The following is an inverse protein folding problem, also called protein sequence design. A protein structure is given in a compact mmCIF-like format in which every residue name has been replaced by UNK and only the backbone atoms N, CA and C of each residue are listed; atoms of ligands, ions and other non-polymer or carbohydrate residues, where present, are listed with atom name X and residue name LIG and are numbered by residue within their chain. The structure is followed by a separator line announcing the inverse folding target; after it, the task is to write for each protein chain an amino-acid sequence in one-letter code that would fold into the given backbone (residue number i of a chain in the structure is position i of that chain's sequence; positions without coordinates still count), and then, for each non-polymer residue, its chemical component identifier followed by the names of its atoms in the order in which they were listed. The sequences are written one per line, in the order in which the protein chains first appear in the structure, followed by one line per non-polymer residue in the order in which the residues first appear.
data_IF_496336343133
#
_entry.id   IF_496336343133
#
_cell.length_a   1.000
_cell.length_b   1.000
_cell.length_c   1.000
_cell.angle_alpha   90.00
_cell.angle_beta   90.00
_cell.angle_gamma   90.00
#
_symmetry.space_group_name_H-M   'P 1'
#
loop_
_entity.id
_entity.type
_entity.pdbx_description
1 polymer ?
#
# COMPACT_ATOMS: atom_id res chain seq x y z
N UNK A 1 1.24 10.58 29.28
CA UNK A 1 1.46 9.24 29.94
C UNK A 1 0.85 8.19 29.13
N UNK A 2 -0.01 8.60 28.10
CA UNK A 2 -1.08 7.53 27.48
C UNK A 2 -0.66 6.50 26.50
N UNK A 3 0.69 7.22 25.96
CA UNK A 3 1.28 6.21 24.93
C UNK A 3 2.28 5.33 25.89
N UNK A 4 2.54 5.46 27.33
CA UNK A 4 3.18 4.71 27.98
C UNK A 4 2.64 3.69 28.67
N UNK A 5 1.56 3.81 28.78
CA UNK A 5 0.27 2.84 29.68
C UNK A 5 -0.18 1.95 28.79
N UNK A 6 -0.65 2.37 27.12
CA UNK A 6 -0.53 1.29 26.43
C UNK A 6 0.13 0.52 26.25
N UNK A 7 1.58 0.93 25.99
CA UNK A 7 2.43 -0.08 25.36
C UNK A 7 2.67 -0.89 26.39
N UNK A 8 2.27 -0.48 28.09
CA UNK A 8 2.98 -1.15 28.75
C UNK A 8 4.71 -1.08 29.31
N UNK A 9 5.18 -0.61 29.08
CA UNK A 9 6.32 0.15 28.95
C UNK A 9 6.59 1.45 29.92
N UNK A 10 7.22 0.82 31.15
CA UNK A 10 7.41 1.55 32.08
C UNK A 10 8.91 2.85 31.56
N UNK A 11 8.18 3.87 30.58
CA UNK A 11 9.25 5.35 30.08
C UNK A 11 9.78 5.76 31.42
N UNK A 12 8.87 5.76 32.38
CA UNK A 12 9.33 7.18 33.56
C UNK A 12 10.39 6.37 34.41
N UNK A 13 10.36 5.27 34.41
CA UNK A 13 11.94 4.71 35.08
C UNK A 13 12.83 3.76 34.21
N UNK A 14 12.51 4.06 33.07
CA UNK A 14 13.63 3.55 32.02
C UNK A 14 14.42 4.75 31.65
N UNK A 15 15.61 4.61 31.30
CA UNK A 15 16.67 5.44 30.67
C UNK A 15 16.21 5.73 29.25
N UNK A 16 15.57 6.31 28.32
CA UNK A 16 15.00 6.82 26.78
C UNK A 16 15.56 8.23 26.42
N UNK A 17 15.63 7.95 24.92
CA UNK A 17 16.13 9.45 24.26
C UNK A 17 15.12 9.15 23.27
N UNK A 18 14.36 10.49 22.98
CA UNK A 18 13.74 10.40 21.73
C UNK A 18 13.91 11.64 20.89
N UNK A 19 14.00 11.44 19.49
CA UNK A 19 14.68 12.06 18.36
C UNK A 19 13.40 12.53 17.66
N UNK A 20 13.28 13.70 16.83
CA UNK A 20 12.10 14.29 15.91
C UNK A 20 13.03 14.70 14.81
N UNK A 21 12.33 13.76 13.92
CA UNK A 21 13.11 13.61 11.95
C UNK A 21 11.68 13.66 11.34
N UNK A 22 12.58 14.82 10.30
CA UNK A 22 11.46 15.13 9.14
C UNK A 22 11.91 14.08 8.03
N UNK A 23 13.34 13.62 8.09
CA UNK A 23 13.97 13.36 7.12
C UNK A 23 13.53 12.01 5.95
N UNK A 24 12.23 11.86 6.84
CA UNK A 24 12.16 10.36 5.51
C UNK A 24 11.58 11.12 4.33
N UNK A 25 11.17 10.05 3.40
CA UNK A 25 10.98 10.10 2.18
C UNK A 25 10.30 10.61 1.69
N UNK A 26 9.06 10.45 2.51
CA UNK A 26 8.07 11.48 2.60
C UNK A 26 7.52 12.19 3.31
N UNK A 27 8.19 12.80 3.95
CA UNK A 27 8.67 14.15 4.31
C UNK A 27 8.19 13.99 5.31
N UNK A 28 7.45 13.20 5.92
CA UNK A 28 6.63 13.31 7.71
C UNK A 28 7.30 13.03 8.42
N UNK A 29 6.90 14.25 9.52
CA UNK A 29 6.92 14.18 10.63
C UNK A 29 7.24 12.97 11.59
N UNK A 30 8.42 12.00 12.29
CA UNK A 30 8.05 11.13 13.20
C UNK A 30 9.00 11.42 14.19
N UNK A 31 8.68 10.32 15.60
CA UNK A 31 9.15 10.62 16.55
C UNK A 31 9.86 9.36 16.63
N UNK A 32 11.41 9.27 17.23
CA UNK A 32 12.45 7.87 17.50
C UNK A 32 12.06 7.85 19.07
N UNK A 33 11.77 6.62 19.27
CA UNK A 33 11.85 7.02 21.01
C UNK A 33 12.62 5.32 21.20
N UNK A 34 14.24 5.64 21.90
CA UNK A 34 14.93 4.21 22.17
C UNK A 34 14.73 4.33 23.66
N UNK A 35 14.36 3.02 24.52
CA UNK A 35 14.17 3.25 25.72
C UNK A 35 14.89 1.95 26.23
N UNK A 36 15.77 2.04 27.12
CA UNK A 36 16.04 1.17 27.96
C UNK A 36 15.24 -0.56 28.22
N UNK A 37 15.65 -1.43 27.92
CA UNK A 37 14.99 -2.86 28.32
C UNK A 37 15.26 -2.93 30.05
N UNK A 38 16.12 -2.68 30.77
CA UNK A 38 15.68 -2.53 32.12
C UNK A 38 15.46 -1.23 32.78
N UNK A 39 14.93 -1.32 33.73
CA UNK A 39 14.22 0.15 34.63
C UNK A 39 15.13 0.80 35.76
N UNK A 40 15.55 1.15 36.55
CA UNK A 40 16.17 2.14 37.15
C UNK A 40 16.77 0.92 38.42
N UNK A 41 15.53 -0.03 38.39
CA UNK A 41 15.03 -0.36 39.74
C UNK A 41 15.91 -2.02 39.20
N UNK A 42 16.08 -2.19 37.76
CA UNK A 42 16.95 -3.21 37.68
C UNK A 42 15.79 -4.23 37.13
N UNK A 43 14.22 -4.32 36.80
CA UNK A 43 13.29 -4.87 36.52
C UNK A 43 12.82 -4.79 34.78
N UNK A 44 13.28 -5.94 34.45
CA UNK A 44 13.01 -6.00 32.45
C UNK A 44 11.75 -5.51 32.25
N UNK A 45 11.61 -4.43 31.19
CA UNK A 45 10.14 -4.34 30.57
C UNK A 45 9.98 -5.27 29.68
N UNK A 46 8.89 -5.92 29.58
CA UNK A 46 8.35 -6.78 28.70
C UNK A 46 8.52 -6.18 27.06
N UNK A 47 9.55 -6.24 26.20
CA UNK A 47 8.98 -6.53 24.79
C UNK A 47 8.41 -7.30 23.89
N UNK A 48 7.91 -8.62 24.35
CA UNK A 48 7.22 -9.00 24.05
C UNK A 48 5.66 -8.47 23.12
N UNK A 49 5.64 -8.78 21.27
CA UNK A 49 5.26 -8.51 20.39
C UNK A 49 4.89 -6.57 20.67
N UNK A 50 5.93 -5.73 21.24
CA UNK A 50 6.04 -4.06 21.19
C UNK A 50 5.62 -3.62 20.13
N UNK A 51 6.01 -3.78 18.90
CA UNK A 51 5.69 -3.42 17.85
C UNK A 51 4.37 -3.34 17.55
N UNK A 52 3.59 -4.80 17.88
CA UNK A 52 2.03 -4.47 17.94
C UNK A 52 1.31 -4.04 18.73
N UNK A 53 2.10 -3.90 19.94
CA UNK A 53 1.32 -2.93 20.97
C UNK A 53 1.63 -1.05 20.79
N UNK A 54 2.74 -0.58 20.35
CA UNK A 54 2.91 0.68 19.40
C UNK A 54 2.15 0.54 18.50
N UNK A 55 1.86 0.39 17.64
CA UNK A 55 0.66 0.29 16.78
C UNK A 55 -0.61 0.44 17.17
N UNK A 56 -1.08 -0.40 18.15
CA UNK A 56 -2.57 0.08 18.68
C UNK A 56 -2.52 1.23 19.63
N UNK A 57 -1.60 1.71 20.43
CA UNK A 57 -1.14 2.44 21.51
C UNK A 57 -1.42 4.08 20.41
N UNK A 58 -0.78 3.69 19.38
CA UNK A 58 -0.62 5.26 18.28
C UNK A 58 -2.14 5.64 17.84
N UNK A 59 -2.90 4.08 17.37
CA UNK A 59 -4.70 4.19 16.68
C UNK A 59 -5.45 4.19 18.03
N UNK A 60 -5.31 4.04 19.21
CA UNK A 60 -6.09 4.96 20.24
C UNK A 60 -5.35 6.57 20.54
N UNK A 61 -4.67 6.84 20.21
CA UNK A 61 -3.86 8.19 20.45
C UNK A 61 -4.85 9.00 19.35
N UNK A 62 -4.42 8.54 18.39
CA UNK A 62 -4.83 8.96 16.90
C UNK A 62 -7.03 9.24 17.00
N UNK A 63 -7.29 8.11 17.49
CA UNK A 63 -8.65 8.17 17.40
C UNK A 63 -8.80 9.29 18.86
N UNK A 64 -8.44 9.57 20.00
CA UNK A 64 -8.87 10.45 21.03
C UNK A 64 -8.32 11.66 20.66
N UNK A 65 -7.63 11.88 19.43
CA UNK A 65 -7.60 13.25 19.23
C UNK A 65 -8.17 13.91 17.48
N UNK A 66 -8.67 12.72 17.24
CA UNK A 66 -9.97 12.83 16.11
C UNK A 66 -8.82 13.05 14.64
N UNK A 67 -7.43 12.22 15.04
CA UNK A 67 -7.04 12.59 14.08
C UNK A 67 -6.73 11.33 13.02
N UNK A 68 -6.67 11.70 11.74
CA UNK A 68 -7.14 10.44 10.40
C UNK A 68 -6.01 9.01 11.06
N UNK A 69 -6.96 8.16 10.71
CA UNK A 69 -5.85 6.77 10.73
C UNK A 69 -5.08 6.20 9.52
N UNK A 70 -3.61 6.10 9.84
CA UNK A 70 -2.78 5.40 8.53
C UNK A 70 -3.64 4.74 8.08
N UNK A 71 -4.15 3.26 8.56
CA UNK A 71 -4.64 2.18 7.44
C UNK A 71 -6.10 3.55 7.00
N UNK A 72 -7.34 3.91 7.31
CA UNK A 72 -8.01 4.26 6.50
C UNK A 72 -7.41 5.37 5.07
N UNK A 73 -6.46 6.24 6.02
CA UNK A 73 -5.76 6.66 4.58
C UNK A 73 -5.28 5.70 3.53
N UNK A 74 -4.23 4.73 3.93
CA UNK A 74 -3.77 3.97 2.65
C UNK A 74 -5.23 3.24 1.68
N UNK A 75 -6.09 3.00 2.97
CA UNK A 75 -7.49 1.66 1.84
C UNK A 75 -7.81 3.28 1.00
N UNK A 76 -7.74 4.68 1.59
CA UNK A 76 -9.05 5.74 0.12
C UNK A 76 -7.81 5.66 -0.94
N UNK A 77 -6.31 5.44 -0.88
CA UNK A 77 -5.60 5.82 -1.66
C UNK A 77 -5.45 4.23 -2.46
N UNK A 78 -5.68 4.11 -2.01
CA UNK A 78 -5.69 2.03 -2.60
C UNK A 78 -7.04 2.23 -3.73
N UNK A 79 -7.88 2.55 -3.37
CA UNK A 79 -9.12 2.47 -4.11
C UNK A 79 -9.24 3.35 -4.95
N UNK A 80 -8.78 4.86 -4.91
CA UNK A 80 -8.09 5.83 -5.93
C UNK A 80 -7.34 4.94 -6.54
N UNK A 81 -6.12 4.23 -6.46
CA UNK A 81 -5.26 3.96 -7.62
C UNK A 81 -6.33 2.31 -8.60
N UNK A 82 -7.19 2.06 -7.64
CA UNK A 82 -7.77 1.09 -8.22
C UNK A 82 -8.58 1.46 -9.57
N UNK A 83 -9.32 3.06 -8.78
CA UNK A 83 -10.10 3.13 -9.62
C UNK A 83 -9.30 3.73 -10.85
N UNK A 84 -8.18 4.43 -10.75
CA UNK A 84 -7.20 4.68 -11.67
C UNK A 84 -6.82 3.70 -12.68
N UNK A 85 -6.20 2.66 -11.91
CA UNK A 85 -6.02 1.34 -13.12
C UNK A 85 -7.02 1.17 -14.02
N UNK A 86 -8.26 1.23 -13.55
CA UNK A 86 -9.55 0.40 -14.10
C UNK A 86 -9.86 1.68 -15.48
N UNK A 87 -9.70 2.60 -14.89
CA UNK A 87 -9.92 3.76 -16.04
C UNK A 87 -9.26 3.50 -17.40
N UNK A 88 -7.62 3.74 -16.72
CA UNK A 88 -6.83 3.41 -17.83
C UNK A 88 -7.04 2.45 -18.61
N UNK A 89 -7.39 1.18 -18.01
CA UNK A 89 -7.32 0.27 -18.76
C UNK A 89 -8.63 0.50 -20.01
N UNK A 90 -9.90 0.58 -19.67
CA UNK A 90 -11.02 0.79 -20.11
C UNK A 90 -10.99 1.92 -21.49
N UNK A 91 -9.69 3.23 -21.23
CA UNK A 91 -9.60 3.72 -22.02
C UNK A 91 -8.50 3.13 -23.33
N UNK A 92 -7.88 1.99 -23.05
CA UNK A 92 -6.83 2.04 -23.98
C UNK A 92 -7.58 1.35 -25.45
N UNK A 93 -7.33 1.47 -26.07
CA UNK A 93 -8.21 0.59 -27.48
C UNK A 93 -7.57 -0.81 -27.63
N UNK A 94 -6.06 -1.08 -27.15
CA UNK A 94 -5.37 -1.97 -27.57
C UNK A 94 -4.68 -2.00 -26.55
N UNK A 95 -4.46 -3.33 -25.86
CA UNK A 95 -3.59 -3.71 -24.94
C UNK A 95 -2.51 -4.02 -24.86
N UNK A 96 -1.53 -2.83 -24.11
CA UNK A 96 -0.01 -2.85 -24.21
C UNK A 96 0.02 -2.69 -23.10
N UNK A 97 1.11 -3.81 -22.26
CA UNK A 97 1.65 -3.60 -20.78
C UNK A 97 2.41 -1.89 -20.39
N UNK A 98 3.26 -1.41 -21.50
CA UNK A 98 4.39 -0.30 -21.48
C UNK A 98 3.27 0.41 -21.30
N UNK A 99 2.36 0.92 -22.41
CA UNK A 99 1.77 1.74 -22.62
C UNK A 99 0.88 1.94 -21.24
N UNK A 100 0.34 1.17 -20.69
CA UNK A 100 -0.50 1.36 -19.22
C UNK A 100 0.01 1.50 -18.19
N UNK A 101 1.39 1.23 -18.05
CA UNK A 101 2.73 1.84 -17.19
C UNK A 101 2.93 3.39 -17.55
N UNK A 102 3.03 3.32 -18.77
CA UNK A 102 3.41 5.00 -18.96
C UNK A 102 1.88 6.22 -19.07
N UNK A 103 0.82 5.44 -18.95
CA UNK A 103 -0.74 6.34 -18.29
C UNK A 103 -0.51 6.42 -16.87
N UNK A 104 -0.29 5.30 -16.57
CA UNK A 104 0.07 5.27 -14.93
C UNK A 104 0.93 6.43 -14.49
N UNK A 105 2.30 6.42 -15.24
CA UNK A 105 3.27 7.25 -14.47
C UNK A 105 2.68 9.01 -14.94
N UNK A 106 1.87 9.25 -16.21
CA UNK A 106 1.20 10.39 -16.37
C UNK A 106 0.43 11.00 -15.64
N UNK A 107 -0.52 10.54 -14.99
CA UNK A 107 -1.11 10.22 -13.81
C UNK A 107 -0.17 10.89 -12.56
N UNK A 108 1.25 10.62 -12.41
CA UNK A 108 1.80 10.84 -11.52
C UNK A 108 2.23 9.88 -10.38
N UNK A 109 1.98 8.63 -10.88
CA UNK A 109 2.45 7.57 -10.35
C UNK A 109 4.05 7.04 -10.41
N UNK A 110 4.98 6.80 -9.43
CA UNK A 110 5.66 6.15 -9.73
C UNK A 110 5.45 4.27 -9.81
N UNK A 111 5.91 3.98 -11.08
CA UNK A 111 5.95 2.30 -11.52
C UNK A 111 7.08 1.76 -11.54
N UNK A 112 6.90 0.85 -11.02
CA UNK A 112 8.58 -0.52 -10.68
C UNK A 112 7.94 -1.70 -10.98
N UNK A 113 8.30 -2.26 -12.47
CA UNK A 113 8.20 -3.28 -12.79
C UNK A 113 9.31 -4.48 -12.23
N UNK A 114 8.76 -5.56 -11.98
CA UNK A 114 9.49 -6.46 -11.42
C UNK A 114 10.13 -7.74 -12.48
N UNK A 115 11.02 -8.31 -13.03
CA UNK A 115 11.43 -9.27 -13.96
C UNK A 115 11.82 -10.56 -13.24
N UNK A 116 11.64 -11.46 -13.62
CA UNK A 116 12.82 -12.91 -12.98
C UNK A 116 13.80 -12.46 -13.69
N UNK A 117 14.61 -13.69 -13.49
CA UNK A 117 16.31 -14.25 -13.98
C UNK A 117 16.17 -14.34 -15.63
N UNK A 118 14.88 -14.80 -16.14
CA UNK A 118 14.64 -14.45 -17.88
C UNK A 118 14.02 -13.52 -18.58
N UNK A 119 14.53 -12.60 -17.76
CA UNK A 119 13.80 -10.57 -18.36
C UNK A 119 11.81 -10.91 -18.57
N UNK A 120 11.48 -12.09 -18.01
CA UNK A 120 10.17 -11.92 -18.17
C UNK A 120 9.38 -10.99 -17.17
N UNK A 121 8.42 -10.71 -17.13
CA UNK A 121 7.67 -9.47 -16.43
C UNK A 121 6.90 -10.16 -15.60
N UNK A 122 6.98 -10.49 -14.35
CA UNK A 122 6.58 -11.12 -13.50
C UNK A 122 5.65 -9.85 -12.31
N UNK A 123 5.54 -9.03 -12.21
CA UNK A 123 4.98 -8.15 -11.65
C UNK A 123 5.29 -6.85 -11.61
N UNK A 124 4.46 -5.81 -10.38
CA UNK A 124 5.36 -4.30 -10.62
C UNK A 124 4.56 -3.72 -9.39
N UNK A 125 4.94 -2.61 -9.12
CA UNK A 125 4.54 -1.73 -7.35
C UNK A 125 4.02 -0.63 -8.07
N UNK A 126 3.21 -0.07 -7.50
CA UNK A 126 2.39 1.36 -7.96
C UNK A 126 2.76 1.91 -6.64
N UNK A 127 3.15 3.14 -6.66
CA UNK A 127 3.27 4.36 -5.12
C UNK A 127 2.78 5.71 -5.93
N UNK A 128 2.35 6.71 -4.87
CA UNK A 128 2.06 7.85 -5.39
C UNK A 128 2.24 8.32 -3.78
N UNK A 129 2.88 9.46 -2.93
CA UNK A 129 2.28 10.15 -2.05
C UNK A 129 2.63 8.96 -0.85
N UNK A 130 3.96 8.50 -0.67
CA UNK A 130 4.53 7.25 0.05
C UNK A 130 3.94 6.54 0.00
N UNK A 131 2.79 6.20 -0.32
CA UNK A 131 1.91 4.78 -0.17
C UNK A 131 2.91 4.06 -1.49
N UNK A 132 3.12 2.84 -1.31
CA UNK A 132 3.39 1.51 -2.27
C UNK A 132 2.39 0.37 -2.14
N UNK A 133 1.99 0.51 -3.32
CA UNK A 133 0.98 -0.93 -3.60
C UNK A 133 2.00 -1.91 -4.32
N UNK A 134 1.23 -3.26 -4.28
CA UNK A 134 1.66 -4.54 -5.07
C UNK A 134 0.38 -4.56 -6.02
N UNK A 135 0.55 -4.92 -7.55
CA UNK A 135 -0.44 -5.09 -8.00
C UNK A 135 -1.44 -5.90 -7.45
N UNK A 136 -0.81 -6.93 -6.69
CA UNK A 136 -2.08 -7.97 -6.02
C UNK A 136 -2.44 -7.27 -5.14
N UNK A 137 -2.05 -6.46 -4.23
CA UNK A 137 -2.97 -5.83 -3.31
C UNK A 137 -3.69 -4.42 -3.47
N UNK A 138 -3.02 -3.57 -4.91
CA UNK A 138 -4.65 -3.17 -5.57
C UNK A 138 -5.94 -4.00 -5.93
N UNK A 139 -5.73 -5.07 -6.48
CA UNK A 139 -6.69 -5.92 -7.14
C UNK A 139 -5.93 -7.18 -7.70
N UNK A 140 -6.51 -8.72 -7.62
CA UNK A 140 -6.14 -9.95 -8.54
C UNK A 140 -5.82 -9.45 -9.83
N UNK A 141 -7.07 -8.48 -10.32
CA UNK A 141 -7.43 -8.38 -11.65
C UNK A 141 -6.58 -7.44 -12.75
N UNK A 142 -5.23 -6.63 -11.43
CA UNK A 142 -4.41 -5.87 -11.97
C UNK A 142 -2.94 -6.90 -12.05
N UNK A 143 -2.61 -8.22 -11.68
CA UNK A 143 -1.70 -8.77 -11.95
C UNK A 143 -1.39 -8.59 -12.89
N UNK A 144 0.11 -9.24 -13.44
CA UNK A 144 0.72 -9.27 -14.84
C UNK A 144 -0.25 -10.43 -15.49
N UNK A 145 -0.60 -11.15 -14.85
CA UNK A 145 -1.32 -12.87 -15.00
C UNK A 145 -2.67 -13.16 -15.83
N UNK A 146 -3.10 -11.63 -15.03
CA UNK A 146 -4.58 -11.32 -15.65
C UNK A 146 -5.15 -9.89 -16.36
N UNK A 147 -4.12 -9.16 -16.20
CA UNK A 147 -4.49 -8.12 -16.34
C UNK A 147 -5.29 -7.75 -18.16
N UNK A 148 -4.67 -8.54 -18.71
CA UNK A 148 -4.86 -8.60 -20.22
C UNK A 148 -6.72 -8.67 -20.00
N UNK A 149 -6.40 -10.09 -19.63
CA UNK A 149 -8.05 -10.32 -19.50
C UNK A 149 -9.20 -9.82 -18.96
N UNK A 150 -8.46 -8.85 -17.67
CA UNK A 150 -9.40 -8.04 -17.60
C UNK A 150 -9.91 -6.94 -18.33
N UNK A 151 -8.32 -6.32 -19.22
CA UNK A 151 -9.05 -5.65 -20.50
C UNK A 151 -9.77 -6.01 -21.25
N UNK A 152 -9.90 -7.28 -22.03
CA UNK A 152 -10.68 -7.92 -22.48
C UNK A 152 -11.48 -7.95 -22.27
N UNK A 153 -12.02 -8.20 -21.16
CA UNK A 153 -13.43 -8.19 -20.14
C UNK A 153 -14.26 -6.63 -20.43
N UNK A 154 -13.20 -5.73 -20.23
CA UNK A 154 -14.03 -4.20 -20.52
C UNK A 154 -14.18 -3.91 -21.64
N UNK A 155 -13.32 -4.67 -22.76
CA UNK A 155 -13.93 -4.67 -24.29
C UNK A 155 -14.39 -5.84 -24.95
N UNK A 156 -15.90 -6.16 -24.63
CA UNK A 156 -16.15 -7.32 -25.04
C UNK A 156 -16.15 -6.87 -26.56
N UNK A 157 -15.51 -7.89 -27.20
CA UNK A 157 -15.80 -7.83 -29.02
C UNK A 157 -17.32 -8.90 -29.45
N UNK A 158 -18.14 -7.77 -30.48
CA UNK A 158 -19.10 -7.89 -30.54
C UNK A 158 -19.08 -9.69 -31.02
N UNK A 159 -20.35 -10.34 -30.49
CA UNK A 159 -20.42 -11.79 -30.52
C UNK A 159 -20.81 -11.97 -32.56
N UNK A 160 -19.20 -12.36 -33.31
CA UNK A 160 -20.72 -13.02 -34.82
C UNK A 160 -21.42 -13.81 -34.65
N UNK A 161 -22.34 -12.95 -34.62
CA UNK A 161 -23.88 -14.20 -35.16
C UNK A 161 -23.01 -14.87 -36.08
N UNK A 162 -22.78 -15.94 -35.95
CA UNK A 162 -22.70 -17.63 -36.87
C UNK A 162 -23.99 -17.46 -37.32
N UNK A 163 -24.12 -16.90 -38.65
CA UNK A 163 -25.66 -17.05 -39.45
C UNK A 163 -25.26 -18.64 -40.02
N UNK A 164 -26.16 -19.91 -39.71
CA UNK A 164 -26.42 -20.73 -40.01
C UNK A 164 -26.88 -20.45 -42.00
N UNK A 165 -25.98 -21.02 -42.94
CA UNK A 165 -26.26 -21.03 -43.88
C UNK A 165 -27.79 -21.66 -44.07
N UNK A 166 -28.54 -21.16 -44.71
CA UNK A 166 -29.93 -21.74 -44.94
C UNK A 166 -29.96 -22.21 -46.42
N UNK A 167 -29.89 -23.48 -46.02
CA UNK A 167 -29.31 -24.86 -47.36
C UNK A 167 -31.03 -24.66 -48.19
N UNK A 168 -30.78 -24.58 -49.46
CA UNK A 168 -32.22 -24.61 -50.39
C UNK A 168 -33.14 -25.42 -50.82
#
# INVERSE_FOLDING_TARGET
NGFSNEIKTNFTNSMNVGGLHSDSKSGTLHLHIDCCRVDMEGNTNDVHDIHLRAMKAAEIINMRHGWEQPQEIRNMRKVELAEDCEHILKDMQQFNIDRYFNLLRMKGYEVKPRYDKQRKLVGYTVGKNASVFKASEIGRKFMVSKIEDTWKKLHPQPTQVKTKPVSP
#
